data_IF_362473988528
#
_entry.id   IF_362473988528
#
_cell.length_a   1.000
_cell.length_b   1.000
_cell.length_c   1.000
_cell.angle_alpha   90.00
_cell.angle_beta   90.00
_cell.angle_gamma   90.00
#
_symmetry.space_group_name_H-M   'P 1'
#
loop_
_entity.id
_entity.type
_entity.pdbx_description
1 polymer ?
#
# COMPACT_ATOMS: atom_id res chain seq x y z
N UNK A 1 -4.43 8.79 -1.58
CA UNK A 1 -5.03 8.54 -3.03
C UNK A 1 -3.89 8.71 -3.76
N UNK A 2 -3.50 7.56 -4.84
CA UNK A 2 -2.59 8.27 -6.08
C UNK A 2 -3.32 7.26 -7.30
N UNK A 3 -3.07 7.71 -8.25
CA UNK A 3 -3.19 7.50 -9.41
C UNK A 3 -1.69 7.31 -10.36
N UNK A 4 -2.08 5.77 -10.89
CA UNK A 4 -1.08 5.74 -11.60
C UNK A 4 -1.37 5.20 -13.17
N UNK A 5 -0.88 5.32 -13.90
CA UNK A 5 -1.45 5.26 -15.75
C UNK A 5 -0.57 4.61 -16.36
N UNK A 6 -0.95 3.76 -17.32
CA UNK A 6 -0.73 3.05 -18.65
C UNK A 6 -0.30 1.41 -17.95
N UNK A 7 0.26 0.79 -18.77
CA UNK A 7 0.95 -0.67 -18.58
C UNK A 7 2.22 -0.56 -17.49
N UNK A 8 2.43 0.98 -17.88
CA UNK A 8 3.93 0.81 -16.90
C UNK A 8 3.68 1.50 -15.41
N UNK A 9 2.35 1.69 -15.11
CA UNK A 9 2.26 2.46 -14.00
C UNK A 9 2.53 3.41 -13.54
N UNK A 10 2.92 4.81 -14.49
CA UNK A 10 4.04 5.66 -13.87
C UNK A 10 3.07 6.64 -13.03
N UNK A 11 3.18 7.51 -11.88
CA UNK A 11 2.59 8.13 -11.30
C UNK A 11 2.52 9.18 -11.66
N UNK A 12 1.22 9.90 -11.96
CA UNK A 12 0.00 11.27 -12.54
C UNK A 12 -0.19 11.79 -11.69
N UNK A 13 -0.54 11.26 -10.50
CA UNK A 13 -1.11 11.82 -9.52
C UNK A 13 -0.29 11.56 -7.92
N UNK A 14 -0.16 11.96 -6.71
CA UNK A 14 -0.36 11.44 -5.44
C UNK A 14 -1.07 12.34 -4.51
N UNK A 15 -1.82 12.43 -3.54
CA UNK A 15 -2.22 13.52 -2.87
C UNK A 15 -1.34 13.26 -1.52
N UNK A 16 -1.28 14.13 -0.93
CA UNK A 16 -0.09 14.40 0.06
C UNK A 16 -0.30 13.33 0.99
N UNK A 17 -0.91 13.20 1.62
CA UNK A 17 -1.41 11.99 2.43
C UNK A 17 -0.78 10.63 1.89
N UNK A 18 -0.81 10.37 0.70
CA UNK A 18 -0.17 9.14 -0.14
C UNK A 18 1.19 9.34 -0.17
N UNK A 19 1.81 10.56 -0.33
CA UNK A 19 3.07 11.25 0.01
C UNK A 19 4.07 11.07 0.86
N UNK A 20 3.37 11.11 2.09
CA UNK A 20 4.00 10.54 2.75
C UNK A 20 4.07 8.97 3.80
N UNK A 21 3.97 8.26 3.18
CA UNK A 21 4.00 6.71 2.68
C UNK A 21 5.40 7.02 2.16
N UNK A 22 6.10 7.44 1.58
CA UNK A 22 7.45 7.57 0.82
C UNK A 22 8.02 9.01 0.74
N UNK A 23 8.23 9.26 1.87
CA UNK A 23 8.52 10.47 2.31
C UNK A 23 10.15 10.95 1.28
N UNK A 24 10.55 9.81 1.26
CA UNK A 24 11.89 10.28 0.70
C UNK A 24 12.23 9.93 -0.82
N UNK A 25 10.79 9.64 -1.45
CA UNK A 25 10.89 9.07 -2.67
C UNK A 25 10.33 10.72 -3.84
N UNK A 26 10.67 10.54 -4.85
CA UNK A 26 9.80 11.80 -6.03
C UNK A 26 9.06 10.47 -6.93
N UNK A 27 7.85 10.68 -6.30
CA UNK A 27 6.24 9.69 -7.13
C UNK A 27 6.38 10.10 -8.32
N UNK A 28 5.76 11.50 -8.78
CA UNK A 28 5.43 11.92 -9.84
C UNK A 28 6.17 11.83 -10.96
N UNK A 29 5.76 11.15 -12.01
CA UNK A 29 6.37 10.97 -13.60
C UNK A 29 7.40 9.68 -13.51
N UNK A 30 7.13 8.88 -12.07
CA UNK A 30 8.29 7.39 -12.36
C UNK A 30 7.52 6.46 -11.81
N UNK A 31 7.95 5.51 -12.47
CA UNK A 31 6.74 4.09 -12.29
C UNK A 31 7.07 3.49 -11.01
N UNK A 32 5.75 2.71 -10.76
CA UNK A 32 5.80 2.17 -9.00
C UNK A 32 7.28 1.10 -8.95
N UNK A 33 7.58 0.36 -9.96
CA UNK A 33 8.73 -0.58 -10.83
C UNK A 33 9.95 0.45 -9.62
N UNK A 34 10.03 1.46 -10.52
CA UNK A 34 11.31 2.17 -10.74
C UNK A 34 11.58 2.71 -8.69
N UNK A 35 10.21 2.99 -8.46
CA UNK A 35 10.60 4.17 -6.96
C UNK A 35 10.15 2.96 -6.47
N UNK A 36 8.91 2.33 -5.98
CA UNK A 36 8.94 1.07 -4.84
C UNK A 36 8.73 -0.13 -5.33
N UNK A 37 10.63 -0.49 -5.34
CA UNK A 37 10.85 -1.57 -6.10
C UNK A 37 10.16 -2.99 -5.28
N UNK A 38 9.99 -2.17 -3.86
CA UNK A 38 9.55 -3.59 -2.63
C UNK A 38 8.06 -3.89 -2.86
N UNK A 39 7.08 -3.03 -3.49
CA UNK A 39 6.01 -3.33 -3.94
C UNK A 39 5.81 -4.58 -5.16
N UNK A 40 7.22 -4.50 -5.95
CA UNK A 40 6.89 -5.47 -6.67
C UNK A 40 7.89 -7.05 -5.88
N UNK A 41 8.40 -6.89 -5.15
CA UNK A 41 9.16 -7.71 -4.54
C UNK A 41 8.00 -8.78 -3.37
N UNK A 42 7.02 -7.85 -2.96
CA UNK A 42 5.75 -8.27 -2.11
C UNK A 42 4.42 -8.46 -2.58
N UNK A 43 4.69 -8.55 -4.28
CA UNK A 43 3.52 -8.67 -4.79
C UNK A 43 2.35 -8.02 -5.26
N UNK A 44 2.50 -6.48 -4.94
CA UNK A 44 1.47 -5.58 -5.08
C UNK A 44 1.27 -5.03 -6.81
N UNK A 45 2.50 -5.76 -7.13
CA UNK A 45 2.13 -5.16 -8.77
C UNK A 45 1.29 -5.99 -9.43
N UNK A 46 1.23 -7.34 -9.29
CA UNK A 46 0.50 -8.54 -9.39
C UNK A 46 -0.97 -8.03 -9.45
N UNK A 47 -1.17 -7.34 -8.22
CA UNK A 47 -2.46 -7.40 -8.06
C UNK A 47 -2.69 -5.48 -8.56
N UNK A 48 -1.98 -4.91 -9.59
CA UNK A 48 -2.16 -3.93 -10.50
C UNK A 48 -2.43 -4.30 -11.60
N UNK A 49 -1.50 -5.57 -11.84
CA UNK A 49 -2.24 -6.34 -13.30
C UNK A 49 -3.59 -6.96 -13.54
N UNK A 50 -3.46 -7.30 -12.10
CA UNK A 50 -5.11 -8.50 -12.29
C UNK A 50 -6.40 -7.56 -12.58
N UNK A 51 -6.17 -5.85 -11.95
CA UNK A 51 -7.35 -4.42 -11.80
C UNK A 51 -7.22 -4.38 -13.03
N UNK A 52 -6.03 -4.08 -13.71
CA UNK A 52 -5.55 -3.57 -15.24
C UNK A 52 -6.58 -4.23 -16.30
N UNK A 53 -6.23 -5.59 -16.45
CA UNK A 53 -6.44 -6.55 -17.27
C UNK A 53 -7.67 -6.85 -17.29
N UNK A 54 -8.54 -6.75 -15.66
CA UNK A 54 -9.80 -7.28 -15.59
C UNK A 54 -11.12 -6.70 -15.47
N UNK A 55 -10.14 -5.39 -14.97
CA UNK A 55 -11.11 -3.78 -14.24
C UNK A 55 -11.72 -3.94 -12.90
N UNK A 56 -11.76 -5.39 -12.44
CA UNK A 56 -12.38 -5.63 -11.12
C UNK A 56 -11.33 -5.18 -9.90
N UNK A 57 -12.09 -4.49 -9.06
CA UNK A 57 -11.37 -4.01 -7.75
C UNK A 57 -10.65 -4.58 -6.94
N UNK A 58 -9.49 -4.45 -6.24
CA UNK A 58 -9.27 -5.22 -5.09
C UNK A 58 -8.54 -4.80 -3.86
N UNK A 59 -9.17 -4.70 -3.05
CA UNK A 59 -9.60 -4.58 -1.54
C UNK A 59 -8.31 -5.39 -0.29
N UNK A 60 -7.23 -4.93 0.16
CA UNK A 60 -6.77 -4.86 1.08
C UNK A 60 -6.94 -4.44 2.55
N UNK A 61 -6.78 -5.28 3.40
CA UNK A 61 -7.36 -4.98 4.90
C UNK A 61 -5.92 -5.45 5.94
N UNK A 62 -5.55 -4.66 6.63
CA UNK A 62 -4.23 -4.56 6.86
C UNK A 62 -3.02 -5.21 6.67
N UNK A 63 -2.76 -4.75 4.79
CA UNK A 63 -1.69 -5.89 4.36
C UNK A 63 -0.41 -5.01 5.16
N UNK A 64 0.43 -5.74 4.87
CA UNK A 64 1.69 -5.22 5.70
C UNK A 64 2.72 -5.12 4.52
N UNK A 65 3.20 -4.00 4.25
CA UNK A 65 4.43 -3.31 3.09
C UNK A 65 5.80 -3.29 4.42
N UNK A 66 6.73 -3.96 3.61
CA UNK A 66 7.87 -3.61 4.00
C UNK A 66 8.79 -2.86 2.70
N UNK A 67 9.27 -1.44 4.03
CA UNK A 67 9.51 -0.10 3.11
C UNK A 67 10.75 -0.27 3.51
N UNK A 68 12.13 -0.52 2.31
CA UNK A 68 13.20 0.22 3.04
C UNK A 68 13.52 1.81 2.60
N UNK A 69 13.76 2.51 3.87
CA UNK A 69 14.11 3.61 3.45
C UNK A 69 14.97 4.35 3.29
N UNK A 70 15.41 4.77 2.03
CA UNK A 70 16.61 5.40 1.33
C UNK A 70 17.75 6.23 2.04
N UNK A 71 17.14 7.39 3.18
CA UNK A 71 17.60 8.27 3.85
C UNK A 71 17.79 7.57 5.47
N UNK A 72 17.71 6.32 5.75
CA UNK A 72 18.13 5.39 7.33
C UNK A 72 18.42 4.44 6.49
N UNK A 73 18.40 4.10 5.78
CA UNK A 73 18.88 2.38 5.14
C UNK A 73 17.95 1.36 5.99
N UNK A 74 17.31 1.52 6.80
CA UNK A 74 16.19 0.48 7.26
C UNK A 74 14.94 0.08 6.82
N UNK A 75 15.10 -0.69 6.79
CA UNK A 75 13.23 -1.50 6.72
C UNK A 75 12.08 -1.10 7.32
N UNK A 76 11.11 -0.66 7.39
CA UNK A 76 10.13 0.01 8.19
C UNK A 76 8.44 -0.96 7.95
N UNK A 77 7.87 -1.67 8.39
CA UNK A 77 6.87 -2.17 8.73
C UNK A 77 5.37 -1.36 8.87
N UNK A 78 4.68 -1.08 7.99
CA UNK A 78 3.49 -0.56 7.09
C UNK A 78 2.47 -1.39 7.02
N UNK A 79 1.76 -1.03 7.66
CA UNK A 79 0.01 -1.58 8.00
C UNK A 79 -0.93 -1.02 6.54
N UNK A 80 -1.29 -1.28 5.94
CA UNK A 80 -2.46 -0.68 5.07
C UNK A 80 -3.52 -1.50 4.80
N UNK A 81 -4.53 -0.62 5.00
CA UNK A 81 -5.95 -0.87 4.57
C UNK A 81 -5.94 0.10 3.03
N UNK A 82 -6.21 -0.63 1.83
CA UNK A 82 -6.20 0.05 0.71
C UNK A 82 -7.00 -0.53 -0.53
N UNK A 83 -7.51 -0.32 -1.78
CA UNK A 83 -8.04 -0.22 -2.51
C UNK A 83 -7.22 -0.40 -3.97
N UNK A 84 -7.39 -1.01 -4.75
CA UNK A 84 -7.18 -0.68 -6.43
C UNK A 84 -8.35 -0.72 -7.14
N UNK A 85 -8.43 0.15 -8.10
CA UNK A 85 -10.07 0.63 -8.79
C UNK A 85 -9.30 0.67 -10.34
N UNK A 86 -10.00 0.17 -11.38
CA UNK A 86 -9.82 0.85 -12.68
C UNK A 86 -9.72 2.10 -12.88
N UNK A 87 -8.80 2.64 -13.20
CA UNK A 87 -9.24 4.21 -13.55
C UNK A 87 -9.41 4.45 -15.30
N UNK A 88 -10.40 4.40 -15.52
CA UNK A 88 -10.92 4.72 -16.34
C UNK A 88 -11.38 5.70 -17.49
N UNK A 89 -10.74 6.03 -18.71
CA UNK A 89 -11.18 7.18 -19.61
C UNK A 89 -12.11 6.46 -20.87
N UNK A 90 -13.45 6.93 -20.56
CA UNK A 90 -14.39 6.10 -21.20
C UNK A 90 -15.13 5.47 -20.78
N UNK A 91 -14.58 4.22 -21.64
CA UNK A 91 -14.82 2.66 -21.47
C UNK A 91 -13.44 1.88 -21.23
N UNK A 92 -12.28 2.55 -21.53
CA UNK A 92 -11.18 1.93 -21.69
C UNK A 92 -10.60 2.24 -20.02
N UNK A 93 -10.07 1.04 -19.70
CA UNK A 93 -9.08 1.42 -18.35
C UNK A 93 -7.54 1.71 -19.32
N UNK A 94 -7.10 3.01 -18.61
CA UNK A 94 -6.09 3.46 -18.86
C UNK A 94 -5.15 3.76 -17.28
N UNK A 95 -5.18 3.08 -16.45
CA UNK A 95 -4.71 2.90 -14.95
C UNK A 95 -5.45 2.55 -14.19
N UNK A 96 -4.46 2.57 -12.87
CA UNK A 96 -5.15 2.40 -11.45
C UNK A 96 -5.24 3.50 -10.50
N UNK A 97 -6.29 3.56 -9.69
CA UNK A 97 -6.42 4.41 -8.53
C UNK A 97 -6.10 3.60 -7.13
N UNK A 98 -5.29 4.14 -6.68
CA UNK A 98 -4.76 3.61 -5.43
C UNK A 98 -5.51 4.22 -4.66
N UNK A 99 -6.42 4.04 -3.07
CA UNK A 99 -6.36 4.59 -2.04
C UNK A 99 -6.20 4.02 -0.83
N UNK A 100 -4.92 4.33 -0.54
CA UNK A 100 -4.05 3.88 0.60
C UNK A 100 -4.19 4.19 2.19
N UNK A 101 -4.30 3.47 3.24
CA UNK A 101 -4.60 4.45 4.32
C UNK A 101 -3.50 3.33 5.72
N UNK A 102 -2.82 4.12 5.97
CA UNK A 102 -1.59 3.99 6.78
C UNK A 102 -2.82 3.66 8.17
N UNK A 103 -2.85 2.32 8.64
CA UNK A 103 -3.08 1.74 10.09
C UNK A 103 -2.55 0.63 10.42
N UNK A 104 -0.78 1.14 10.88
CA UNK A 104 0.10 0.74 11.28
C UNK A 104 0.01 0.64 12.62
N UNK A 105 -0.38 2.23 13.21
CA UNK A 105 -0.37 2.21 15.24
C UNK A 105 -1.72 1.80 15.55
N UNK A 106 -2.77 1.65 14.66
CA UNK A 106 -4.14 0.52 15.21
C UNK A 106 -3.77 -0.90 15.03
N UNK A 107 -3.02 -1.17 13.83
CA UNK A 107 -2.54 -2.75 14.14
C UNK A 107 -1.93 -3.39 15.41
N UNK A 108 -0.67 -2.20 15.54
CA UNK A 108 0.73 -2.13 16.90
C UNK A 108 0.11 -2.10 18.30
N UNK A 109 -0.69 -1.15 18.33
CA UNK A 109 -2.13 -1.39 19.14
C UNK A 109 -3.08 -2.51 19.76
N UNK A 110 -3.87 -2.96 19.28
CA UNK A 110 -4.23 -4.09 18.83
C UNK A 110 -3.68 -5.54 19.58
N UNK A 111 -2.23 -5.24 18.91
CA UNK A 111 -1.19 -6.49 19.08
C UNK A 111 -0.90 -6.52 20.48
N UNK A 112 -0.49 -5.26 20.88
CA UNK A 112 0.04 -5.08 22.42
C UNK A 112 -0.57 -5.20 23.20
N UNK A 113 -2.10 -5.26 23.00
CA UNK A 113 -3.58 -5.41 24.48
C UNK A 113 -3.71 -7.18 24.08
N UNK A 114 -3.64 -7.53 23.00
CA UNK A 114 -3.57 -9.20 22.68
C UNK A 114 -2.65 -9.59 23.58
N UNK A 115 -1.13 -9.57 23.29
CA UNK A 115 -0.38 -10.16 23.60
C UNK A 115 -0.17 -10.00 25.31
N UNK A 116 -0.95 -8.58 26.16
CA UNK A 116 -0.98 -8.57 27.18
C UNK A 116 -1.91 -9.47 27.76
N UNK A 117 -3.44 -9.42 27.04
CA UNK A 117 -4.25 -10.75 27.69
C UNK A 117 -3.53 -12.06 27.50
N UNK A 118 -2.85 -12.33 27.09
CA UNK A 118 -2.26 -13.84 27.11
C UNK A 118 -1.33 -14.39 28.11
N UNK A 119 -0.82 -12.68 28.00
CA UNK A 119 0.42 -13.19 29.51
C UNK A 119 -0.02 -13.47 30.41
N UNK A 120 -1.58 -12.80 30.70
CA UNK A 120 -2.55 -13.03 32.19
C UNK A 120 -2.56 -14.49 32.53
N UNK A 121 -2.23 -14.98 33.96
CA UNK A 121 -2.75 -16.72 34.03
C UNK A 121 -4.48 -16.16 33.98
N UNK A 122 -5.19 -17.24 33.08
CA UNK A 122 -6.53 -16.91 33.65
C UNK A 122 -7.05 -17.10 34.68
N UNK A 123 -7.84 -16.32 35.80
CA UNK A 123 -8.04 -15.50 37.31
C UNK A 123 -8.89 -17.05 38.06
N UNK A 124 -8.16 -17.56 38.29
CA UNK A 124 -9.01 -18.93 38.95
C UNK A 124 -10.06 -18.67 39.82
N UNK A 125 -11.35 -19.03 39.37
CA UNK A 125 -12.56 -19.14 39.65
C UNK A 125 -12.86 -19.69 40.83
#
# INVERSE_FOLDING_TARGET
MAIVRSQQYVFEYANPRYLELFPDRELLGHSVLEIIPEAAEQGFIGLLDQVYLTGTSYYGKEVLLHIHRRDTGKTEEVYLDFTYQAFRENVQIVGISCFAFDVTELVRTRKKLETLTELLPPTAS
#
